data_IF_193872996702
#
_entry.id   IF_193872996702
#
_cell.length_a   1.000
_cell.length_b   1.000
_cell.length_c   1.000
_cell.angle_alpha   90.00
_cell.angle_beta   90.00
_cell.angle_gamma   90.00
#
_symmetry.space_group_name_H-M   'P 1'
#
loop_
_entity.id
_entity.type
_entity.pdbx_description
1 polymer ?
#
# COMPACT_ATOMS: atom_id res chain seq x y z
N UNK A 1 -10.70 10.77 23.86
CA UNK A 1 -9.90 10.11 23.44
C UNK A 1 -8.93 10.26 21.92
N UNK A 2 -8.06 10.40 21.62
CA UNK A 2 -7.76 10.35 20.38
C UNK A 2 -7.85 9.00 19.31
N UNK A 3 -9.11 8.79 18.74
CA UNK A 3 -9.20 7.81 17.92
C UNK A 3 -8.14 7.68 16.52
N UNK A 4 -6.53 7.45 17.23
CA UNK A 4 -5.64 7.55 15.98
C UNK A 4 -6.37 5.96 15.19
N UNK A 5 -6.43 6.33 13.82
CA UNK A 5 -6.81 5.56 12.89
C UNK A 5 -5.76 4.82 13.07
N UNK A 6 -6.29 2.98 12.52
CA UNK A 6 -4.68 1.74 12.41
C UNK A 6 -3.93 2.34 11.03
N UNK A 7 -2.96 2.07 11.56
CA UNK A 7 -1.77 2.68 10.39
C UNK A 7 -1.61 2.18 9.28
N UNK A 8 -2.52 0.84 8.89
CA UNK A 8 -2.86 0.67 7.56
C UNK A 8 -3.84 1.53 6.66
N UNK A 9 -5.14 1.94 7.37
CA UNK A 9 -6.21 2.68 7.16
C UNK A 9 -5.33 4.06 7.03
N UNK A 10 -4.28 4.98 7.81
CA UNK A 10 -3.61 6.12 7.32
C UNK A 10 -2.57 6.11 6.15
N UNK A 11 -2.46 4.69 5.40
CA UNK A 11 -1.82 5.12 4.77
C UNK A 11 -2.20 4.68 3.39
N UNK A 12 -3.68 4.80 3.34
CA UNK A 12 -4.43 5.20 2.35
C UNK A 12 -4.67 6.13 1.56
N UNK A 13 -4.81 6.92 0.77
CA UNK A 13 -4.66 7.96 0.02
C UNK A 13 -6.41 7.80 -0.21
N UNK A 14 -6.88 9.16 -0.44
CA UNK A 14 -7.98 9.78 -1.06
C UNK A 14 -8.72 8.49 -2.14
N UNK A 15 -8.01 8.03 -2.80
CA UNK A 15 -8.44 7.29 -4.22
C UNK A 15 -8.68 5.87 -3.69
N UNK A 16 -7.56 5.31 -3.00
CA UNK A 16 -7.99 4.25 -2.14
C UNK A 16 -8.61 3.85 -1.61
N UNK A 17 -8.72 5.29 -0.32
CA UNK A 17 -10.26 4.82 0.33
C UNK A 17 -11.53 4.91 -0.21
N UNK A 18 -11.43 5.97 -1.68
CA UNK A 18 -12.70 5.91 -2.43
C UNK A 18 -13.26 4.16 -3.22
N UNK A 19 -11.59 3.93 -4.14
CA UNK A 19 -12.25 2.42 -3.95
C UNK A 19 -12.64 1.45 -3.13
N UNK A 20 -11.69 1.33 -1.83
CA UNK A 20 -12.02 0.38 -0.95
C UNK A 20 -13.77 0.42 -0.22
N UNK A 21 -14.26 2.22 -0.20
CA UNK A 21 -15.32 2.03 0.03
C UNK A 21 -16.67 1.89 -1.14
N UNK A 22 -16.16 1.62 -2.36
CA UNK A 22 -16.96 1.37 -3.41
C UNK A 22 -16.74 -0.16 -3.34
N UNK A 23 -15.65 -0.58 -2.98
CA UNK A 23 -15.65 -2.28 -3.10
C UNK A 23 -16.56 -2.78 -1.81
N UNK A 24 -16.50 -2.33 -0.89
CA UNK A 24 -17.28 -2.37 0.10
C UNK A 24 -18.96 -2.54 -0.28
N UNK A 25 -19.50 -1.56 -0.93
CA UNK A 25 -20.56 -1.26 -1.24
C UNK A 25 -20.82 -2.59 -2.21
N UNK A 26 -20.03 -2.81 -2.89
CA UNK A 26 -20.40 -3.78 -4.17
C UNK A 26 -20.39 -5.47 -3.41
N UNK A 27 -20.13 -5.58 -1.75
CA UNK A 27 -19.80 -7.13 -1.34
C UNK A 27 -18.67 -7.53 -2.07
N UNK A 28 -17.55 -6.67 -1.87
CA UNK A 28 -16.27 -7.11 -2.42
C UNK A 28 -16.55 -7.69 -3.72
N UNK A 29 -17.62 -7.26 -5.02
CA UNK A 29 -17.70 -7.91 -6.21
C UNK A 29 -16.68 -7.06 -6.92
N UNK A 30 -15.72 -7.46 -7.50
CA UNK A 30 -14.64 -7.18 -8.58
C UNK A 30 -15.51 -6.69 -9.94
N UNK A 31 -16.76 -7.43 -10.18
CA UNK A 31 -17.15 -7.68 -11.55
C UNK A 31 -18.43 -6.53 -11.50
N UNK A 32 -19.25 -6.54 -10.23
CA UNK A 32 -20.04 -5.10 -10.11
C UNK A 32 -19.32 -4.29 -10.14
N UNK A 33 -17.70 -4.14 -10.13
CA UNK A 33 -17.21 -2.48 -9.99
C UNK A 33 -16.26 -2.48 -11.85
N UNK A 34 -16.64 -3.42 -12.35
CA UNK A 34 -15.91 -3.45 -13.71
C UNK A 34 -17.09 -2.38 -14.38
N UNK A 35 -18.59 -2.96 -13.97
CA UNK A 35 -19.65 -2.41 -14.70
C UNK A 35 -19.72 -1.06 -14.52
N UNK A 36 -19.46 -0.65 -12.98
CA UNK A 36 -20.12 0.92 -12.61
C UNK A 36 -18.86 1.65 -13.27
N UNK A 37 -17.43 0.98 -13.35
CA UNK A 37 -16.32 1.94 -13.60
C UNK A 37 -16.20 1.66 -15.28
N UNK A 38 -16.92 1.35 -16.23
CA UNK A 38 -16.27 1.03 -17.15
C UNK A 38 -14.96 0.91 -17.78
N UNK A 39 -14.48 -0.75 -17.19
CA UNK A 39 -13.22 -0.92 -17.47
C UNK A 39 -13.28 -2.34 -17.07
N UNK A 40 -11.93 -3.08 -17.61
CA UNK A 40 -11.56 -4.37 -17.83
C UNK A 40 -11.53 -4.82 -16.20
N UNK A 41 -11.77 -6.29 -16.01
CA UNK A 41 -11.28 -6.81 -15.16
C UNK A 41 -10.31 -6.63 -14.46
N UNK A 42 -8.86 -7.23 -15.56
CA UNK A 42 -7.64 -6.97 -15.15
C UNK A 42 -6.95 -5.83 -14.60
N UNK A 43 -8.19 -4.48 -14.84
CA UNK A 43 -7.74 -3.11 -14.46
C UNK A 43 -8.28 -3.17 -12.97
N UNK A 44 -9.48 -3.27 -12.67
CA UNK A 44 -9.73 -3.30 -11.16
C UNK A 44 -9.36 -4.25 -10.30
N UNK A 45 -8.77 -5.70 -10.95
CA UNK A 45 -7.67 -6.19 -10.06
C UNK A 45 -6.65 -6.07 -9.63
N UNK A 46 -5.76 -5.55 -10.74
CA UNK A 46 -4.30 -4.73 -10.63
C UNK A 46 -4.30 -3.61 -9.46
N UNK A 47 -5.79 -2.92 -9.64
CA UNK A 47 -5.55 -1.97 -8.58
C UNK A 47 -6.09 -2.82 -6.91
N UNK A 48 -6.98 -3.27 -7.09
CA UNK A 48 -6.92 -4.04 -5.23
C UNK A 48 -5.67 -4.86 -5.22
N UNK A 49 -4.89 -5.75 -6.08
CA UNK A 49 -3.71 -5.84 -5.87
C UNK A 49 -2.57 -5.20 -4.91
N UNK A 50 -2.79 -3.80 -5.89
CA UNK A 50 -1.59 -2.60 -5.29
C UNK A 50 -2.31 -2.27 -3.79
N UNK A 51 -3.57 -1.94 -3.80
CA UNK A 51 -3.90 -1.97 -2.15
C UNK A 51 -3.68 -3.14 -1.06
N UNK A 52 -4.21 -3.99 -1.89
CA UNK A 52 -3.44 -5.22 -0.69
C UNK A 52 -2.17 -5.26 -0.86
N UNK A 53 -1.38 -5.30 -1.54
CA UNK A 53 0.20 -5.32 -1.20
C UNK A 53 0.82 -4.04 -0.32
N UNK A 54 0.04 -2.58 -0.46
CA UNK A 54 0.14 -1.92 0.49
C UNK A 54 -0.14 -2.18 2.07
N UNK A 55 -1.47 -2.44 1.98
CA UNK A 55 -1.91 -2.85 3.46
C UNK A 55 -0.70 -3.88 3.92
N UNK A 56 -0.29 -4.42 3.38
CA UNK A 56 0.55 -5.54 3.67
C UNK A 56 1.84 -5.31 3.95
N UNK A 57 2.09 -4.28 3.26
CA UNK A 57 3.42 -3.49 3.37
C UNK A 57 3.50 -2.96 4.87
N UNK A 58 2.62 -1.89 5.07
CA UNK A 58 2.20 -1.28 6.74
C UNK A 58 2.56 -2.31 7.67
N UNK A 59 1.59 -3.50 7.43
CA UNK A 59 1.58 -4.43 8.82
C UNK A 59 2.31 -5.50 9.37
N UNK A 60 3.62 -5.19 7.77
CA UNK A 60 4.42 -6.12 8.19
C UNK A 60 5.37 -6.13 9.43
N UNK A 61 5.57 -6.67 10.08
CA UNK A 61 6.13 -7.03 11.46
C UNK A 61 7.39 -7.04 11.26
N UNK A 62 8.26 -7.29 10.34
CA UNK A 62 9.46 -7.13 10.12
C UNK A 62 10.38 -6.15 9.42
N UNK A 63 9.31 -5.09 9.48
CA UNK A 63 9.73 -4.05 9.06
C UNK A 63 10.54 -3.40 10.50
N UNK A 64 11.90 -3.50 10.54
CA UNK A 64 12.89 -3.22 11.91
C UNK A 64 12.34 -1.63 12.02
N UNK A 65 12.49 -0.72 10.88
CA UNK A 65 11.70 0.53 11.35
C UNK A 65 11.03 1.38 11.14
N UNK A 66 10.41 2.45 11.19
CA UNK A 66 9.47 3.61 10.44
C UNK A 66 10.42 4.07 9.20
N UNK A 67 11.46 4.00 8.88
CA UNK A 67 11.88 4.13 7.09
C UNK A 67 12.19 3.03 6.84
N UNK A 68 12.15 1.84 6.66
CA UNK A 68 11.89 0.69 6.14
C UNK A 68 10.51 0.45 5.78
N UNK A 69 9.21 0.80 6.35
CA UNK A 69 7.76 0.93 6.60
C UNK A 69 7.76 1.86 5.76
N UNK A 70 8.19 3.14 5.40
CA UNK A 70 8.08 4.03 4.24
C UNK A 70 8.43 3.54 2.74
N UNK A 71 9.75 2.84 2.62
CA UNK A 71 9.82 2.40 1.43
C UNK A 71 9.08 1.63 1.00
N UNK A 72 8.78 -0.09 1.88
CA UNK A 72 8.15 -0.45 1.27
C UNK A 72 6.52 0.11 0.73
N UNK A 73 5.85 0.98 1.78
CA UNK A 73 4.58 1.94 0.88
C UNK A 73 5.16 2.27 -0.16
N UNK A 74 6.67 3.29 -0.28
CA UNK A 74 6.46 3.29 -1.73
C UNK A 74 6.25 2.41 -2.83
N UNK A 75 7.25 1.38 -2.50
CA UNK A 75 7.06 0.13 -3.60
C UNK A 75 6.00 -0.31 -4.04
N UNK A 76 5.15 -0.77 -3.08
CA UNK A 76 4.00 -1.23 -3.12
C UNK A 76 2.86 -0.09 -4.22
N UNK A 77 2.98 1.21 -3.92
CA UNK A 77 2.53 2.47 -4.46
C UNK A 77 2.69 2.18 -6.22
N UNK A 78 4.15 1.68 -6.39
CA UNK A 78 4.58 1.56 -8.00
C UNK A 78 5.59 3.21 -7.89
N UNK A 79 5.39 4.06 -6.37
CA UNK A 79 6.68 5.17 -6.72
C UNK A 79 7.45 4.78 -7.03
N UNK A 80 8.49 3.81 -5.94
CA UNK A 80 9.64 3.17 -6.54
C UNK A 80 10.09 1.78 -7.28
N UNK A 81 11.05 1.75 -7.49
CA UNK A 81 11.36 0.11 -8.14
C UNK A 81 11.92 -0.48 -7.02
N UNK A 82 11.61 -1.55 -6.04
CA UNK A 82 12.00 -2.64 -5.39
C UNK A 82 13.40 -2.64 -5.38
N UNK A 83 14.33 -2.39 -6.84
CA UNK A 83 15.98 -2.62 -6.61
C UNK A 83 16.51 -0.93 -6.04
N UNK A 84 15.77 -0.13 -6.25
CA UNK A 84 15.86 0.93 -5.42
C UNK A 84 15.50 1.24 -3.88
N UNK A 85 14.18 0.72 -3.93
CA UNK A 85 14.17 0.57 -2.38
C UNK A 85 15.51 -0.33 -1.44
N UNK A 86 15.95 -1.34 -2.16
CA UNK A 86 17.09 -2.26 -1.24
C UNK A 86 18.28 -1.54 -1.50
N UNK A 87 18.57 -0.57 -1.87
CA UNK A 87 19.79 0.14 -1.88
C UNK A 87 20.16 0.89 -1.31
N UNK A 88 18.86 1.92 -1.11
CA UNK A 88 18.22 2.80 -0.09
C UNK A 88 18.24 1.96 1.44
N UNK A 89 17.84 0.97 1.61
CA UNK A 89 17.80 0.00 2.84
C UNK A 89 19.11 0.02 3.06
N UNK A 90 19.95 -0.62 2.39
CA UNK A 90 21.51 -0.83 2.64
C UNK A 90 22.51 0.22 3.16
N UNK A 91 22.33 1.52 2.46
CA UNK A 91 22.66 2.40 2.79
C UNK A 91 22.61 3.30 3.95
N UNK A 92 20.97 3.16 4.17
CA UNK A 92 20.59 3.33 5.48
C UNK A 92 21.01 2.46 6.70
N UNK A 93 21.19 1.40 6.41
CA UNK A 93 21.63 -0.04 7.46
C UNK A 93 23.64 0.68 7.84
N UNK A 94 24.12 1.02 6.89
CA UNK A 94 25.42 1.41 6.76
C UNK A 94 25.54 2.65 7.53
N UNK A 95 25.26 3.80 7.18
CA UNK A 95 25.09 4.64 7.85
C UNK A 95 24.37 4.88 9.45
N UNK A 96 23.71 3.97 10.32
CA UNK A 96 22.86 3.54 11.21
C UNK A 96 24.65 2.62 12.15
N UNK A 97 25.55 1.93 11.18
CA UNK A 97 26.15 0.93 11.80
C UNK A 97 27.14 1.98 12.20
N UNK A 98 27.52 3.08 11.14
CA UNK A 98 28.79 4.04 11.60
C UNK A 98 28.53 4.94 12.63
N UNK A 99 27.74 4.80 13.32
CA UNK A 99 26.74 5.60 14.38
C UNK A 99 27.13 5.02 15.88
#
# INVERSE_FOLDING_TARGET
MKTSLPPWLEALDEEDQQFLRRFVLSSGSLKALCDEYDVSYPTLRARLDRLISKVKAVEDPRAADAFERKLRVLVADGKIPAALARELLKAHRSAAEER
#
